data_IF_265012387789
#
_entry.id   IF_265012387789
#
_cell.length_a   1.000
_cell.length_b   1.000
_cell.length_c   1.000
_cell.angle_alpha   90.00
_cell.angle_beta   90.00
_cell.angle_gamma   90.00
#
_symmetry.space_group_name_H-M   'P 1'
#
loop_
_entity.id
_entity.type
_entity.pdbx_description
1 polymer ?
#
# COMPACT_ATOMS: atom_id res chain seq x y z
N UNK A 1 7.55 -15.01 -12.46
CA UNK A 1 6.56 -14.77 -11.11
C UNK A 1 6.85 -15.67 -10.10
N UNK A 2 7.25 -14.93 -8.34
CA UNK A 2 8.34 -15.65 -7.54
C UNK A 2 7.00 -16.52 -7.13
N UNK A 3 7.68 -17.80 -7.15
CA UNK A 3 7.19 -18.75 -6.17
C UNK A 3 6.43 -18.50 -4.90
N UNK A 4 5.47 -19.61 -4.37
CA UNK A 4 4.98 -19.46 -2.96
C UNK A 4 6.46 -19.62 -2.23
N UNK A 5 7.19 -20.65 -2.12
CA UNK A 5 8.20 -20.81 -1.18
C UNK A 5 8.70 -19.60 -0.95
N UNK A 6 9.37 -18.53 -1.98
CA UNK A 6 10.07 -17.34 -2.21
C UNK A 6 9.32 -16.20 -1.51
N UNK A 7 8.06 -16.13 -1.81
CA UNK A 7 7.32 -15.19 -1.09
C UNK A 7 7.40 -15.72 0.71
N UNK A 8 6.79 -16.69 1.02
CA UNK A 8 7.17 -17.12 2.10
C UNK A 8 8.64 -16.67 2.60
N UNK A 9 9.87 -16.68 2.40
CA UNK A 9 10.86 -16.25 2.28
C UNK A 9 11.21 -14.57 2.42
N UNK A 10 10.76 -13.75 1.59
CA UNK A 10 10.59 -12.73 1.67
C UNK A 10 9.37 -11.72 2.79
N UNK A 11 8.03 -12.73 2.95
CA UNK A 11 7.68 -11.85 3.99
C UNK A 11 8.04 -12.38 5.34
N UNK A 12 9.39 -13.62 5.71
CA UNK A 12 9.87 -14.11 7.12
C UNK A 12 10.70 -12.68 6.59
N UNK A 13 11.75 -12.74 5.86
CA UNK A 13 12.62 -11.47 5.75
C UNK A 13 12.27 -10.26 6.49
N UNK A 14 11.21 -9.77 5.92
CA UNK A 14 10.33 -8.43 6.42
C UNK A 14 10.68 -8.80 7.78
N UNK A 15 9.81 -9.65 8.68
CA UNK A 15 9.43 -9.70 9.61
C UNK A 15 10.96 -9.59 10.67
N UNK A 16 11.96 -10.42 9.90
CA UNK A 16 13.63 -10.19 10.60
C UNK A 16 13.73 -8.45 10.63
N UNK A 17 13.47 -7.70 9.27
CA UNK A 17 13.65 -6.59 9.26
C UNK A 17 12.85 -5.38 10.52
N UNK A 18 11.58 -5.83 10.47
CA UNK A 18 10.81 -5.58 11.64
C UNK A 18 11.40 -5.76 12.86
N UNK A 19 11.87 -7.01 13.50
CA UNK A 19 12.60 -7.30 14.72
C UNK A 19 13.90 -6.38 14.63
N UNK A 20 14.51 -5.65 13.79
CA UNK A 20 15.70 -4.76 13.81
C UNK A 20 17.22 -5.89 13.51
N UNK A 21 16.82 -6.82 12.65
CA UNK A 21 17.44 -8.19 12.22
C UNK A 21 17.88 -7.61 10.52
N UNK A 22 19.05 -7.39 10.43
CA UNK A 22 19.75 -6.87 8.50
C UNK A 22 19.85 -8.65 8.04
N UNK A 23 19.83 -9.65 8.90
CA UNK A 23 19.91 -10.75 7.88
C UNK A 23 18.67 -10.90 7.36
N UNK A 24 17.15 -10.23 7.47
CA UNK A 24 16.28 -10.20 6.61
C UNK A 24 16.36 -9.55 5.36
N UNK A 25 17.43 -8.78 4.86
CA UNK A 25 17.73 -8.41 3.55
C UNK A 25 17.95 -9.73 2.90
N UNK A 26 18.46 -10.87 3.25
CA UNK A 26 18.97 -12.13 2.51
C UNK A 26 18.24 -12.65 1.25
N UNK A 27 16.80 -12.46 1.84
CA UNK A 27 16.54 -13.26 1.05
C UNK A 27 15.81 -12.24 -0.44
N UNK A 28 16.04 -11.27 -0.05
CA UNK A 28 15.95 -10.19 -1.60
C UNK A 28 16.30 -9.98 -2.34
N UNK A 29 16.60 -10.11 -3.70
CA UNK A 29 16.90 -9.50 -4.93
C UNK A 29 17.31 -8.04 -4.96
N UNK A 30 18.38 -7.86 -4.91
CA UNK A 30 18.97 -6.28 -5.08
C UNK A 30 18.80 -5.81 -6.34
N UNK A 31 19.32 -6.48 -6.87
CA UNK A 31 19.48 -6.21 -8.17
C UNK A 31 18.69 -5.17 -9.06
N UNK A 32 19.20 -4.94 -10.12
CA UNK A 32 17.92 -4.17 -11.24
C UNK A 32 16.84 -5.18 -11.63
N UNK A 33 17.55 -6.77 -11.69
CA UNK A 33 16.29 -7.42 -11.91
C UNK A 33 15.36 -7.81 -10.63
N UNK A 34 15.86 -7.81 -9.68
CA UNK A 34 15.48 -7.88 -8.56
C UNK A 34 14.45 -6.89 -8.20
N UNK A 35 14.67 -5.30 -8.63
CA UNK A 35 13.90 -4.83 -8.52
C UNK A 35 12.84 -5.24 -9.08
N UNK A 36 13.06 -5.04 -10.47
CA UNK A 36 12.06 -5.30 -11.68
C UNK A 36 10.78 -6.60 -11.32
N UNK A 37 11.65 -7.61 -10.56
CA UNK A 37 10.71 -8.69 -9.90
C UNK A 37 9.98 -8.54 -9.10
N UNK A 38 10.06 -7.64 -7.99
CA UNK A 38 9.25 -6.99 -6.98
C UNK A 38 8.15 -6.52 -7.33
N UNK A 39 7.92 -6.32 -8.44
CA UNK A 39 6.75 -5.69 -8.40
C UNK A 39 5.45 -7.05 -8.80
N UNK A 40 6.24 -8.12 -9.24
CA UNK A 40 5.18 -8.94 -8.87
C UNK A 40 4.36 -9.47 -7.65
N UNK A 41 4.50 -8.10 -6.62
CA UNK A 41 3.95 -8.62 -5.36
C UNK A 41 2.79 -7.59 -5.88
N UNK A 42 2.59 -6.73 -6.49
CA UNK A 42 0.97 -6.77 -6.96
C UNK A 42 -0.04 -7.55 -7.30
N UNK A 43 0.97 -8.87 -8.10
CA UNK A 43 -0.09 -10.11 -8.16
C UNK A 43 -0.29 -11.30 -7.01
N UNK A 44 0.68 -10.67 -6.25
CA UNK A 44 0.34 -11.46 -4.70
C UNK A 44 -1.08 -10.62 -4.37
N UNK A 45 -1.20 -9.17 -4.55
CA UNK A 45 -1.87 -8.40 -3.77
C UNK A 45 -3.54 -8.38 -4.20
N UNK A 46 -3.71 -9.31 -6.21
CA UNK A 46 -4.73 -9.46 -6.69
C UNK A 46 -6.04 -9.56 -6.15
N UNK A 47 -5.69 -10.97 -4.94
CA UNK A 47 -7.24 -11.61 -4.76
C UNK A 47 -7.51 -10.94 -3.91
N UNK A 48 -6.58 -9.52 -2.82
CA UNK A 48 -7.35 -8.85 -2.00
C UNK A 48 -7.46 -7.52 -2.89
N UNK A 49 -6.92 -6.65 -3.73
CA UNK A 49 -7.91 -5.66 -4.49
C UNK A 49 -9.04 -6.17 -5.00
N UNK A 50 -9.24 -7.66 -5.71
CA UNK A 50 -10.44 -7.56 -6.31
C UNK A 50 -11.40 -7.23 -5.52
N UNK A 51 -11.29 -8.20 -3.59
CA UNK A 51 -12.41 -7.78 -2.67
C UNK A 51 -12.54 -6.43 -2.63
N UNK A 52 -11.53 -5.58 -2.43
CA UNK A 52 -11.71 -4.27 -1.93
C UNK A 52 -12.33 -3.27 -3.42
N UNK A 53 -11.95 -3.97 -4.69
CA UNK A 53 -12.31 -3.29 -5.73
C UNK A 53 -14.15 -3.10 -5.47
N UNK A 54 -15.01 -4.68 -5.58
CA UNK A 54 -16.05 -5.22 -5.11
C UNK A 54 -16.79 -4.26 -4.04
N UNK A 55 -16.22 -4.18 -3.16
CA UNK A 55 -16.94 -3.15 -1.91
C UNK A 55 -16.71 -1.49 -2.14
N UNK A 56 -15.62 -1.18 -2.88
CA UNK A 56 -15.73 0.64 -3.04
C UNK A 56 -16.76 0.59 -4.35
N UNK A 57 -17.03 -0.03 -5.14
CA UNK A 57 -17.79 0.02 -6.32
C UNK A 57 -19.24 -0.44 -5.31
N UNK A 58 -19.63 -1.16 -5.01
CA UNK A 58 -20.88 -1.01 -3.63
C UNK A 58 -21.23 0.59 -3.55
N UNK A 59 -19.89 1.15 -2.88
CA UNK A 59 -19.75 2.70 -2.14
C UNK A 59 -20.06 3.24 -3.10
N UNK A 60 -19.47 3.06 -4.16
CA UNK A 60 -19.97 4.25 -5.28
C UNK A 60 -21.47 3.83 -6.17
N UNK A 61 -21.92 3.02 -6.37
CA UNK A 61 -23.35 2.77 -6.59
C UNK A 61 -24.11 3.19 -5.23
N UNK A 62 -24.06 3.56 -4.04
CA UNK A 62 -24.64 4.05 -3.02
C UNK A 62 -25.16 5.61 -3.39
N UNK A 63 -23.66 6.21 -3.21
CA UNK A 63 -23.76 7.67 -3.99
C UNK A 63 -24.19 8.06 -5.41
N UNK A 64 -23.79 7.38 -6.11
CA UNK A 64 -24.46 7.47 -7.75
C UNK A 64 -25.29 6.59 -8.36
N UNK A 65 -26.75 6.68 -7.86
CA UNK A 65 -27.47 5.43 -8.18
C UNK A 65 -27.74 5.64 -9.43
N UNK A 66 -27.97 6.50 -10.11
CA UNK A 66 -28.22 7.12 -12.04
C UNK A 66 -27.24 6.71 -12.41
N UNK A 67 -26.16 6.66 -12.27
CA UNK A 67 -24.97 6.23 -12.92
C UNK A 67 -24.61 4.70 -13.33
N UNK A 68 -25.38 4.28 -14.31
CA UNK A 68 -24.89 2.97 -14.86
C UNK A 68 -23.59 3.26 -15.65
N UNK A 69 -22.95 3.53 -15.10
CA UNK A 69 -21.38 3.24 -15.57
C UNK A 69 -21.16 1.97 -16.22
N UNK A 70 -20.94 1.82 -17.34
CA UNK A 70 -20.36 0.48 -17.33
C UNK A 70 -19.40 0.05 -16.57
N UNK A 71 -20.09 -1.22 -15.78
CA UNK A 71 -19.18 -1.90 -14.59
C UNK A 71 -17.53 -2.01 -14.96
N UNK A 72 -17.69 -2.13 -16.34
CA UNK A 72 -15.76 -2.62 -17.39
C UNK A 72 -15.15 -1.44 -17.31
N UNK A 73 -15.50 -0.08 -17.37
CA UNK A 73 -15.24 1.41 -17.51
C UNK A 73 -14.43 1.95 -15.55
N UNK A 74 -15.51 1.44 -14.34
CA UNK A 74 -14.99 1.39 -13.29
C UNK A 74 -13.68 0.82 -12.93
N UNK A 75 -13.52 -0.72 -13.50
CA UNK A 75 -12.66 -1.45 -13.20
C UNK A 75 -11.35 -0.77 -13.94
N UNK A 76 -11.42 -0.53 -15.17
CA UNK A 76 -10.71 -0.05 -15.66
C UNK A 76 -9.63 1.24 -15.31
N UNK A 77 -10.98 2.04 -14.19
CA UNK A 77 -10.37 3.51 -13.74
C UNK A 77 -9.30 2.87 -12.32
N UNK A 78 -9.85 1.58 -11.49
CA UNK A 78 -9.36 1.32 -10.73
C UNK A 78 -8.08 0.67 -11.01
N UNK A 79 -7.96 -0.03 -11.95
CA UNK A 79 -6.60 -0.73 -12.38
C UNK A 79 -5.61 0.68 -12.58
N UNK A 80 -5.91 1.74 -13.28
CA UNK A 80 -5.14 2.72 -14.17
C UNK A 80 -4.91 3.08 -12.09
N UNK A 81 -5.71 3.53 -11.12
CA UNK A 81 -5.55 3.82 -9.86
C UNK A 81 -4.16 2.99 -9.61
N UNK A 82 -4.47 1.92 -9.09
CA UNK A 82 -3.78 0.84 -8.71
C UNK A 82 -2.04 0.87 -9.11
N UNK A 83 -2.26 1.11 -10.49
CA UNK A 83 -0.74 1.17 -11.33
C UNK A 83 -0.03 2.35 -10.91
N UNK A 84 -0.61 3.89 -10.86
CA UNK A 84 -0.48 5.15 -10.49
C UNK A 84 0.33 4.88 -8.67
N UNK A 85 -0.44 4.07 -7.95
CA UNK A 85 -0.16 3.51 -7.20
C UNK A 85 0.97 3.28 -6.28
N UNK A 86 1.62 1.80 -7.51
CA UNK A 86 3.03 1.23 -7.51
C UNK A 86 3.80 2.39 -8.22
N UNK A 87 3.91 2.70 -9.24
CA UNK A 87 4.53 3.48 -9.68
C UNK A 87 5.52 4.66 -9.14
N UNK A 88 4.43 5.75 -8.75
CA UNK A 88 4.34 6.90 -8.57
C UNK A 88 5.52 7.22 -7.07
N UNK A 89 5.35 6.15 -6.04
CA UNK A 89 6.37 6.29 -4.73
C UNK A 89 7.53 5.91 -4.83
N UNK A 90 7.14 4.78 -5.73
CA UNK A 90 9.03 4.05 -6.68
C UNK A 90 9.41 5.42 -7.40
N UNK A 91 9.28 6.46 -7.61
CA UNK A 91 9.07 7.20 -8.70
C UNK A 91 10.04 8.13 -7.72
N UNK A 92 9.35 8.42 -6.66
CA UNK A 92 9.07 9.10 -5.67
C UNK A 92 10.66 8.95 -4.78
N UNK A 93 11.14 7.83 -4.46
CA UNK A 93 11.90 7.05 -3.77
C UNK A 93 13.29 7.06 -4.55
N UNK A 94 13.28 7.60 -5.87
CA UNK A 94 14.53 7.15 -6.91
C UNK A 94 14.80 8.62 -6.96
N UNK A 95 13.89 9.91 -6.67
CA UNK A 95 14.26 11.53 -6.61
C UNK A 95 14.50 11.59 -5.39
N UNK A 96 14.02 10.86 -4.54
CA UNK A 96 14.45 11.68 -2.79
C UNK A 96 15.88 10.66 -2.56
N UNK A 97 16.36 9.68 -3.20
CA UNK A 97 17.56 9.21 -3.08
C UNK A 97 18.69 9.60 -4.07
N UNK A 98 18.63 10.46 -5.28
CA UNK A 98 19.34 11.41 -5.75
C UNK A 98 19.80 12.59 -4.74
N UNK A 99 18.21 13.37 -4.23
CA UNK A 99 18.48 14.35 -3.29
C UNK A 99 19.39 14.32 -1.93
N UNK A 100 19.13 13.29 -1.95
CA UNK A 100 19.33 13.67 -0.08
C UNK A 100 20.76 11.82 -0.30
N UNK A 101 21.01 11.61 -1.64
CA UNK A 101 22.65 11.33 -1.86
C UNK A 101 22.55 10.27 -1.22
N UNK A 102 21.38 8.95 -1.14
CA UNK A 102 21.60 7.41 -0.71
C UNK A 102 20.89 6.88 -1.74
N UNK A 103 21.71 7.05 -3.12
CA UNK A 103 20.87 5.68 -4.23
C UNK A 103 21.37 4.44 -3.87
N UNK A 104 22.19 4.48 -3.27
CA UNK A 104 22.71 2.59 -3.23
C UNK A 104 21.63 1.83 -2.51
N UNK A 105 20.75 2.51 -1.55
CA UNK A 105 19.47 2.31 -0.55
C UNK A 105 18.29 1.83 -1.06
N UNK A 106 17.89 3.11 -2.64
CA UNK A 106 16.95 2.89 -3.38
C UNK A 106 16.56 1.76 -4.24
N UNK A 107 16.71 0.41 -4.60
CA UNK A 107 16.48 -0.64 -4.73
C UNK A 107 16.47 -1.32 -3.56
N UNK A 108 16.68 -1.45 -2.48
CA UNK A 108 16.71 -2.37 -1.25
C UNK A 108 15.59 -1.67 -0.76
N UNK A 109 15.31 0.33 -1.07
CA UNK A 109 14.02 0.65 -0.50
C UNK A 109 12.84 0.29 -0.78
N UNK A 110 12.71 0.37 -2.90
CA UNK A 110 11.85 0.00 -3.60
C UNK A 110 11.19 -1.33 -3.02
N UNK A 111 11.80 -2.52 -3.15
CA UNK A 111 12.15 -4.43 -3.12
C UNK A 111 11.29 -4.28 -1.54
N UNK A 112 11.36 -3.86 -0.45
CA UNK A 112 11.17 -3.94 0.63
C UNK A 112 9.81 -3.17 0.90
N UNK A 113 9.82 -1.61 0.28
CA UNK A 113 8.50 -1.13 0.10
C UNK A 113 6.97 -1.98 -0.64
N UNK A 114 7.49 -2.66 -1.73
CA UNK A 114 6.62 -3.48 -2.49
C UNK A 114 6.38 -4.46 -2.27
N UNK A 115 6.99 -5.73 -1.34
CA UNK A 115 6.46 -7.11 -0.57
C UNK A 115 6.03 -6.54 0.46
N UNK A 116 6.42 -5.53 1.58
CA UNK A 116 5.50 -4.41 2.29
C UNK A 116 4.30 -4.62 2.23
N UNK A 117 3.77 -4.41 0.93
CA UNK A 117 2.73 -3.67 0.51
C UNK A 117 1.48 -5.00 0.52
N UNK A 118 2.44 -5.99 0.35
CA UNK A 118 1.31 -7.58 0.30
C UNK A 118 0.39 -7.68 1.44
N UNK A 119 1.23 -8.07 2.66
CA UNK A 119 0.44 -7.57 4.01
C UNK A 119 -0.78 -6.88 4.33
N UNK A 120 -0.25 -5.44 4.20
CA UNK A 120 -1.05 -4.09 3.68
C UNK A 120 -1.72 -4.25 3.24
N UNK A 121 -2.60 -4.71 1.94
CA UNK A 121 -3.19 -4.63 0.83
C UNK A 121 -4.11 -5.80 1.48
N UNK A 122 -3.63 -6.96 2.16
CA UNK A 122 -4.54 -7.55 2.92
C UNK A 122 -5.92 -7.03 3.67
N UNK A 123 -4.55 -5.83 4.67
CA UNK A 123 -4.97 -5.86 5.53
C UNK A 123 -6.16 -4.73 5.69
N UNK A 124 -6.34 -3.74 4.42
CA UNK A 124 -7.38 -2.78 3.54
C UNK A 124 -8.02 -3.37 2.97
N UNK A 125 -7.86 -4.02 2.20
CA UNK A 125 -8.71 -4.49 0.94
C UNK A 125 -9.61 -5.54 1.31
N UNK A 126 -8.91 -6.30 1.96
CA UNK A 126 -9.35 -7.99 2.06
C UNK A 126 -10.53 -7.83 3.58
N UNK A 127 -9.67 -7.16 4.35
CA UNK A 127 -10.40 -6.89 5.87
C UNK A 127 -11.33 -5.51 6.02
N UNK A 128 -10.75 -4.94 6.40
CA UNK A 128 -11.08 -3.11 6.37
C UNK A 128 -12.21 -2.99 5.40
N UNK A 129 -11.81 -2.77 4.38
CA UNK A 129 -13.10 -2.53 3.64
C UNK A 129 -14.33 -3.55 3.39
N UNK A 130 -14.41 -4.63 4.05
CA UNK A 130 -15.77 -5.20 3.92
C UNK A 130 -16.34 -4.52 5.28
N UNK A 131 -15.61 -4.54 6.11
CA UNK A 131 -16.19 -4.08 7.59
C UNK A 131 -16.31 -2.50 7.43
N UNK A 132 -15.65 -1.82 6.90
CA UNK A 132 -16.24 -0.53 6.73
C UNK A 132 -17.10 -0.29 5.92
N UNK A 133 -17.47 -0.86 5.10
CA UNK A 133 -18.82 -0.98 4.20
C UNK A 133 -20.24 -1.75 4.75
N UNK A 134 -19.80 -2.69 5.73
CA UNK A 134 -21.23 -2.64 6.72
C UNK A 134 -21.10 -2.52 7.75
N UNK A 135 -20.22 -1.38 8.35
CA UNK A 135 -20.48 -0.47 9.13
C UNK A 135 -21.20 0.80 8.75
N UNK A 136 -21.17 1.35 7.55
CA UNK A 136 -21.93 2.27 7.02
C UNK A 136 -23.41 1.98 6.96
N UNK A 137 -23.42 0.46 6.96
CA UNK A 137 -25.17 0.32 6.35
C UNK A 137 -25.91 0.14 7.77
N UNK A 138 -25.17 0.14 8.62
CA UNK A 138 -26.12 0.04 10.37
C UNK A 138 -26.25 1.31 11.41
N UNK A 139 -26.05 2.61 10.28
CA UNK A 139 -26.25 3.81 11.17
C UNK A 139 -25.12 5.11 10.69
N UNK A 140 -24.37 4.63 9.87
CA UNK A 140 -23.21 5.59 9.58
C UNK A 140 -21.84 5.89 10.66
N UNK A 141 -21.59 7.21 10.16
CA UNK A 141 -20.41 7.07 11.17
C UNK A 141 -20.60 7.69 12.39
N UNK A 142 -21.83 7.57 13.28
CA UNK A 142 -21.96 8.30 14.58
C UNK A 142 -22.61 6.76 15.12
N UNK A 143 -22.44 6.04 14.98
CA UNK A 143 -22.94 4.67 14.98
C UNK A 143 -21.83 3.40 16.05
N UNK A 144 -22.29 2.81 16.88
CA UNK A 144 -20.90 2.04 17.46
C UNK A 144 -19.99 1.04 16.68
N UNK A 145 -20.82 0.56 15.59
CA UNK A 145 -20.35 0.15 14.53
C UNK A 145 -19.69 1.11 13.50
N UNK A 146 -19.54 1.88 13.48
CA UNK A 146 -18.89 3.48 13.24
C UNK A 146 -17.85 3.65 13.86
N UNK A 147 -17.61 4.05 14.86
CA UNK A 147 -16.45 4.02 15.68
C UNK A 147 -15.74 2.70 15.82
N UNK A 148 -16.07 1.44 15.47
CA UNK A 148 -15.12 0.21 15.40
C UNK A 148 -14.32 0.28 14.30
N UNK A 149 -15.00 0.61 13.04
CA UNK A 149 -14.20 0.82 11.98
C UNK A 149 -13.45 1.57 11.82
N UNK A 150 -13.62 2.87 12.53
CA UNK A 150 -12.67 3.60 12.56
C UNK A 150 -11.33 3.58 13.58
N UNK A 151 -11.56 3.25 14.68
CA UNK A 151 -10.37 2.76 15.45
C UNK A 151 -9.78 1.26 14.41
N UNK A 152 -10.57 0.47 13.77
CA UNK A 152 -9.74 -0.40 12.76
C UNK A 152 -8.77 0.48 12.04
N UNK A 153 -9.51 1.33 11.34
CA UNK A 153 -8.72 2.02 10.22
C UNK A 153 -6.95 2.88 10.99
N UNK A 154 -7.37 3.49 11.91
CA UNK A 154 -6.27 3.85 12.78
C UNK A 154 -5.86 2.94 13.78
N UNK A 155 -5.68 1.77 13.71
CA UNK A 155 -5.13 0.91 14.20
C UNK A 155 -3.73 0.03 12.80
N UNK A 156 -4.53 -0.11 11.76
CA UNK A 156 -4.18 -0.35 10.84
C UNK A 156 -3.33 0.59 10.08
N UNK A 157 -3.29 1.95 10.07
CA UNK A 157 -2.93 2.85 10.05
C UNK A 157 -1.32 3.11 10.85
N UNK A 158 -1.67 3.15 11.95
CA UNK A 158 -0.68 2.76 12.88
C UNK A 158 0.65 2.14 13.32
N UNK A 159 0.17 1.03 12.81
CA UNK A 159 0.66 -0.33 12.36
C UNK A 159 1.56 -0.44 11.45
N UNK A 160 0.56 0.25 10.30
CA UNK A 160 1.54 0.34 9.58
C UNK A 160 2.96 0.92 9.16
N UNK A 161 2.33 2.17 9.75
CA UNK A 161 3.62 3.09 10.20
C UNK A 161 4.54 3.14 11.07
N UNK A 162 4.51 2.11 12.29
CA UNK A 162 5.28 1.51 13.12
C UNK A 162 5.97 0.77 12.46
N UNK A 163 5.54 -0.35 11.72
CA UNK A 163 6.35 -1.65 11.14
C UNK A 163 7.55 -0.97 9.96
N UNK A 164 6.52 -0.02 9.46
CA UNK A 164 7.69 0.77 7.69
C UNK A 164 8.79 1.60 8.69
N UNK A 165 8.41 1.98 10.00
CA UNK A 165 9.55 3.15 11.09
C UNK A 165 10.53 1.86 11.74
N UNK A 166 10.42 0.36 11.69
CA UNK A 166 11.28 -0.44 12.32
C UNK A 166 11.77 -0.74 11.10
N UNK A 167 11.41 -1.04 9.67
CA UNK A 167 12.61 -1.03 8.61
C UNK A 167 12.94 -0.48 7.85
N UNK A 168 13.07 1.12 8.07
CA UNK A 168 13.64 1.63 7.74
C UNK A 168 14.94 1.99 8.76
N UNK A 169 14.36 1.92 10.13
CA UNK A 169 15.61 1.82 11.27
C UNK A 169 16.65 1.05 10.94
N UNK A 170 16.03 -0.58 10.54
CA UNK A 170 17.18 -1.50 10.28
C UNK A 170 17.79 -1.10 8.95
N UNK A 171 17.41 -0.87 8.04
CA UNK A 171 17.61 -0.98 6.11
C UNK A 171 18.86 0.28 6.75
N UNK A 172 17.82 1.78 6.63
CA UNK A 172 18.56 2.68 5.88
C UNK A 172 20.00 3.37 7.07
N UNK A 173 19.63 2.69 8.47
CA UNK A 173 20.83 3.35 9.62
C UNK A 173 20.99 4.50 9.45
N UNK A 174 21.64 5.29 9.76
CA UNK A 174 21.84 7.54 9.74
C UNK A 174 20.67 7.87 10.01
N UNK A 175 20.81 9.16 9.99
CA UNK A 175 20.54 10.43 10.61
C UNK A 175 18.57 10.06 10.31
N UNK A 176 17.81 10.23 12.10
CA UNK A 176 16.49 10.22 12.36
C UNK A 176 15.81 10.92 10.71
N UNK A 177 16.35 11.84 10.51
CA UNK A 177 15.37 12.84 9.27
C UNK A 177 15.82 12.19 7.96
N UNK A 178 16.87 11.75 7.55
CA UNK A 178 16.48 10.80 6.55
C UNK A 178 15.61 9.86 6.17
N UNK A 179 15.23 9.31 7.11
CA UNK A 179 14.36 8.16 7.81
C UNK A 179 12.88 9.01 7.48
N UNK A 180 12.63 10.16 8.53
CA UNK A 180 11.31 10.82 8.30
C UNK A 180 11.44 10.98 7.15
N UNK A 181 11.66 12.07 6.25
CA UNK A 181 11.21 12.27 4.88
C UNK A 181 11.27 10.86 3.99
N UNK A 182 11.98 9.75 4.36
CA UNK A 182 11.55 8.99 2.98
C UNK A 182 10.07 8.14 3.65
N UNK A 183 10.06 8.24 4.72
CA UNK A 183 8.33 7.58 4.88
C UNK A 183 7.53 8.76 4.88
N UNK A 184 7.87 9.50 5.18
CA UNK A 184 6.72 10.91 4.89
C UNK A 184 6.17 10.99 3.46
N UNK A 185 7.20 11.17 2.39
CA UNK A 185 7.30 11.13 1.09
C UNK A 185 6.47 10.17 0.90
N UNK A 186 6.73 8.44 0.85
CA UNK A 186 6.09 7.78 0.45
C UNK A 186 4.58 7.76 0.67
N UNK A 187 4.26 8.18 2.01
CA UNK A 187 2.74 8.24 2.81
C UNK A 187 2.10 9.58 1.87
N UNK A 188 3.08 10.42 1.61
CA UNK A 188 2.51 11.96 1.07
C UNK A 188 1.93 11.10 -0.31
N UNK A 189 2.90 10.68 -1.17
CA UNK A 189 2.79 9.89 -2.63
C UNK A 189 1.79 9.13 -2.69
N UNK A 190 1.33 8.25 -1.43
CA UNK A 190 0.77 7.28 -1.84
C UNK A 190 -0.62 8.49 -1.43
N UNK A 191 -1.02 8.91 -0.30
CA UNK A 191 -2.33 9.66 -0.45
C UNK A 191 -2.80 11.04 -1.48
N UNK A 192 -1.35 11.19 -2.27
CA UNK A 192 -2.29 12.52 -2.89
C UNK A 192 -1.98 11.64 -4.11
N UNK A 193 -1.26 10.84 -4.78
CA UNK A 193 -1.80 9.81 -6.04
C UNK A 193 -3.26 9.28 -5.79
N UNK A 194 -3.49 8.64 -5.01
CA UNK A 194 -4.66 8.32 -4.61
C UNK A 194 -6.05 9.15 -4.99
N UNK A 195 -5.89 10.49 -4.03
CA UNK A 195 -6.85 11.37 -3.70
C UNK A 195 -6.94 12.15 -5.28
N UNK A 196 -5.72 12.63 -6.21
CA UNK A 196 -5.84 13.75 -7.30
C UNK A 196 -6.37 12.18 -8.71
N UNK A 197 -6.13 10.81 -8.51
CA UNK A 197 -6.68 10.06 -9.30
C UNK A 197 -7.94 9.65 -9.25
N UNK A 198 -8.66 9.83 -8.15
CA UNK A 198 -9.70 9.49 -7.92
C UNK A 198 -10.76 10.49 -8.45
N UNK A 199 -10.28 12.30 -7.88
CA UNK A 199 -11.20 13.05 -8.27
C UNK A 199 -10.76 13.16 -10.01
N UNK A 200 -9.67 12.91 -10.89
CA UNK A 200 -9.57 13.39 -12.15
C UNK A 200 -10.55 11.76 -13.03
N UNK A 201 -10.29 10.78 -12.40
CA UNK A 201 -11.49 9.98 -12.57
C UNK A 201 -13.21 10.26 -12.33
N UNK A 202 -12.96 10.67 -11.56
CA UNK A 202 -14.79 11.00 -11.50
C UNK A 202 -15.36 9.94 -10.60
N UNK A 203 -14.37 9.52 -9.45
CA UNK A 203 -14.71 8.23 -8.35
C UNK A 203 -14.38 8.45 -6.79
N UNK A 204 -14.06 9.46 -6.79
CA UNK A 204 -14.08 10.62 -5.52
C UNK A 204 -15.37 10.33 -4.86
N UNK A 205 -15.39 9.94 -3.77
CA UNK A 205 -16.66 9.83 -2.75
C UNK A 205 -16.77 11.42 -1.56
N UNK A 206 -16.05 12.35 -2.13
CA UNK A 206 -15.95 13.47 -1.67
C UNK A 206 -16.27 14.30 -2.06
#
# INVERSE_FOLDING_TARGET
MPSYHEVRLYLGGLWLLIRGDARGLRPFDISDQGVLRSFWAVGWCAPALIVGWIFRRMEYLRHFPQREDYSFIFFLKMLVLEAAQWVVPAAALIALGFILRFMPLVPILIVVRNWFAVPLAYAIHAVYSPIAFLSAQQGGAMGLAGYASIILAATILIAALFLAWCILRTVMGGPVMTRIATLGLVLLTDMLVARELENIMGVSLT
#
